data_IF_482133881556
#
_entry.id   IF_482133881556
#
_cell.length_a   1.000
_cell.length_b   1.000
_cell.length_c   1.000
_cell.angle_alpha   90.00
_cell.angle_beta   90.00
_cell.angle_gamma   90.00
#
_symmetry.space_group_name_H-M   'P 1'
#
loop_
_entity.id
_entity.type
_entity.pdbx_description
1 polymer ?
#
# COMPACT_ATOMS: atom_id res chain seq x y z
N UNK A 1 3.13 -1.17 -21.03
CA UNK A 1 3.25 -1.02 -19.66
C UNK A 1 4.55 -2.13 -19.63
N UNK A 2 4.28 -3.04 -20.49
CA UNK A 2 6.03 -4.02 -20.14
C UNK A 2 7.81 -2.99 -20.87
N UNK A 3 8.58 -3.58 -20.71
CA UNK A 3 9.68 -3.46 -21.63
C UNK A 3 10.60 -2.66 -20.46
N UNK A 4 11.94 -2.36 -20.37
CA UNK A 4 12.67 -1.65 -20.55
C UNK A 4 13.29 -0.56 -20.44
N UNK A 5 13.94 0.82 -20.23
CA UNK A 5 14.63 1.90 -20.29
C UNK A 5 15.45 2.91 -19.42
N UNK A 6 15.75 3.69 -20.22
CA UNK A 6 16.50 4.77 -18.90
C UNK A 6 15.83 5.80 -19.69
N UNK A 7 15.55 6.88 -18.23
CA UNK A 7 14.82 7.91 -18.19
C UNK A 7 15.93 9.09 -17.79
N UNK A 8 15.99 10.16 -18.15
CA UNK A 8 16.12 11.41 -17.22
C UNK A 8 15.27 11.77 -16.70
N UNK A 9 15.30 12.55 -15.11
CA UNK A 9 14.38 12.95 -14.42
C UNK A 9 14.34 14.81 -14.73
N UNK A 10 13.50 15.06 -14.91
CA UNK A 10 13.14 16.70 -15.25
C UNK A 10 12.29 17.40 -14.07
N UNK A 11 11.87 16.52 -13.48
CA UNK A 11 11.42 17.58 -11.78
C UNK A 11 10.38 16.55 -11.10
N UNK A 12 10.84 16.68 -9.78
CA UNK A 12 10.43 16.19 -8.38
C UNK A 12 9.31 16.96 -7.52
N UNK A 13 8.84 16.14 -6.71
CA UNK A 13 7.80 17.21 -5.80
C UNK A 13 6.46 18.03 -6.10
N UNK A 14 6.27 19.24 -5.63
CA UNK A 14 5.66 19.93 -6.18
C UNK A 14 5.31 20.99 -7.65
N UNK A 15 6.77 20.47 -7.91
CA UNK A 15 7.41 20.99 -9.57
C UNK A 15 6.69 19.73 -10.71
N UNK A 16 6.29 18.57 -10.10
CA UNK A 16 6.07 17.80 -11.11
C UNK A 16 4.53 18.30 -11.23
N UNK A 17 3.91 17.87 -12.67
CA UNK A 17 2.52 17.64 -13.13
C UNK A 17 1.78 16.90 -12.04
N UNK A 18 1.95 15.98 -11.25
CA UNK A 18 1.28 15.59 -10.50
C UNK A 18 1.14 16.67 -9.03
N UNK A 19 2.43 17.03 -9.10
CA UNK A 19 2.40 17.92 -7.75
C UNK A 19 1.58 19.29 -8.05
N UNK A 20 1.93 19.80 -9.16
CA UNK A 20 0.93 20.75 -9.39
C UNK A 20 -0.46 20.93 -9.26
N UNK A 21 -1.02 20.08 -10.33
CA UNK A 21 -2.46 19.36 -9.90
C UNK A 21 -3.16 19.10 -8.43
N UNK A 22 -2.27 18.07 -7.54
CA UNK A 22 -2.67 18.10 -6.08
C UNK A 22 -2.87 20.09 -5.30
N UNK A 23 -1.78 20.35 -5.98
CA UNK A 23 -1.44 22.04 -4.98
C UNK A 23 -3.30 22.77 -5.51
N UNK A 24 -3.17 22.35 -6.79
CA UNK A 24 -4.38 23.03 -7.76
C UNK A 24 -5.75 22.78 -6.70
N UNK A 25 -5.21 21.27 -6.97
CA UNK A 25 -6.93 20.72 -6.34
C UNK A 25 -7.42 20.78 -4.60
N UNK A 26 -6.23 21.40 -3.88
CA UNK A 26 -6.18 21.78 -2.48
C UNK A 26 -5.55 20.53 -1.73
N UNK A 27 -5.44 19.13 -2.42
CA UNK A 27 -5.02 18.77 -1.74
C UNK A 27 -3.82 18.52 -0.78
N UNK A 28 -3.13 19.32 -1.05
CA UNK A 28 -1.62 19.22 -0.59
C UNK A 28 -1.59 19.80 1.14
N UNK A 29 -2.82 20.33 1.56
CA UNK A 29 -2.95 20.90 2.55
C UNK A 29 -3.67 20.47 3.99
N UNK A 30 -3.88 18.82 3.44
CA UNK A 30 -4.33 17.67 4.43
C UNK A 30 -3.21 17.44 5.95
N UNK A 31 -2.09 17.41 5.33
CA UNK A 31 -1.07 17.25 6.59
C UNK A 31 -0.20 18.30 7.32
N UNK A 32 -0.26 19.50 6.82
CA UNK A 32 0.35 20.81 7.71
C UNK A 32 -0.85 21.71 8.68
N UNK A 33 -2.11 21.25 8.65
CA UNK A 33 -3.16 21.83 9.25
C UNK A 33 -2.68 21.84 11.15
N UNK A 34 -1.93 21.92 11.43
CA UNK A 34 -2.17 21.88 13.13
C UNK A 34 -0.51 22.84 13.18
N UNK A 35 -0.13 23.02 12.56
CA UNK A 35 0.99 24.43 12.59
C UNK A 35 0.25 25.67 11.83
N UNK A 36 -0.40 25.86 11.00
CA UNK A 36 -0.47 27.27 10.77
C UNK A 36 -1.81 27.83 11.64
N UNK A 37 -2.55 27.08 12.23
CA UNK A 37 -3.73 27.46 12.84
C UNK A 37 -3.25 28.34 14.47
N UNK A 38 -1.66 28.19 14.75
CA UNK A 38 -1.45 28.89 15.88
C UNK A 38 -0.77 30.18 15.08
N UNK A 39 -0.28 29.71 14.15
CA UNK A 39 0.35 30.93 13.57
C UNK A 39 -0.82 32.53 13.13
N UNK A 40 -1.78 32.01 12.82
CA UNK A 40 -3.20 32.84 12.30
C UNK A 40 -3.98 33.57 13.67
N UNK A 41 -3.78 32.67 14.28
CA UNK A 41 -4.32 33.27 16.04
C UNK A 41 -3.60 34.54 16.46
N UNK A 42 -2.21 34.69 16.29
CA UNK A 42 -1.32 35.37 16.15
C UNK A 42 -1.62 37.27 15.91
N UNK A 43 -1.39 36.50 14.25
CA UNK A 43 -1.86 38.06 13.35
C UNK A 43 -3.34 38.62 13.59
N UNK A 44 -4.36 37.80 13.67
CA UNK A 44 -5.45 37.88 14.00
C UNK A 44 -5.24 39.36 15.29
N UNK A 45 -4.93 39.44 16.08
CA UNK A 45 -5.08 39.84 17.36
C UNK A 45 -4.30 41.40 16.69
N UNK A 46 -2.87 41.17 16.36
CA UNK A 46 -2.54 42.57 15.72
C UNK A 46 -3.43 43.39 14.80
N UNK A 47 -3.71 42.79 13.88
CA UNK A 47 -4.29 43.29 12.66
C UNK A 47 -6.16 43.81 13.18
N UNK A 48 -6.41 43.58 14.77
CA UNK A 48 -8.12 44.74 15.03
C UNK A 48 -7.33 45.36 15.72
N UNK A 49 -6.91 46.28 15.46
CA UNK A 49 -5.70 47.52 16.48
C UNK A 49 -5.71 48.83 15.29
N UNK A 50 -5.54 48.21 14.01
CA UNK A 50 -5.69 49.22 12.38
C UNK A 50 -6.80 49.20 11.54
N UNK A 51 -7.19 50.07 11.31
CA UNK A 51 -8.49 50.15 9.72
C UNK A 51 -9.43 49.43 10.11
N UNK A 52 -10.12 50.93 10.88
CA UNK A 52 -11.57 51.75 10.99
C UNK A 52 -11.29 52.55 9.94
N UNK A 53 -11.11 52.15 8.55
CA UNK A 53 -11.21 53.55 7.45
C UNK A 53 -11.26 52.97 5.99
N UNK A 54 -12.39 53.34 5.38
CA UNK A 54 -12.38 53.10 3.91
C UNK A 54 -12.92 51.84 2.55
N UNK A 55 -14.43 52.01 2.62
CA UNK A 55 -15.08 51.72 1.72
C UNK A 55 -14.73 51.48 0.19
N UNK A 56 -15.64 51.17 -0.75
CA UNK A 56 -16.26 51.31 -2.00
C UNK A 56 -14.74 51.18 -2.93
N UNK A 57 -14.89 50.40 -4.47
CA UNK A 57 -15.90 50.11 -5.30
C UNK A 57 -15.87 49.61 -6.38
N UNK A 58 -16.71 48.88 -7.04
CA UNK A 58 -16.44 47.59 -7.74
C UNK A 58 -16.14 48.31 -9.37
N UNK A 59 -16.07 47.39 -9.81
CA UNK A 59 -16.58 46.20 -11.59
C UNK A 59 -15.61 47.26 -13.26
N UNK A 60 -15.66 46.30 -13.85
CA UNK A 60 -15.96 46.16 -15.51
C UNK A 60 -14.93 46.10 -16.60
N UNK A 61 -14.75 45.22 -17.31
CA UNK A 61 -15.18 45.55 -19.00
C UNK A 61 -14.26 44.17 -19.29
N UNK A 62 -15.41 43.57 -20.19
CA UNK A 62 -15.32 42.39 -21.36
C UNK A 62 -15.29 42.39 -22.61
N UNK A 63 -15.13 41.21 -23.76
CA UNK A 63 -15.24 41.36 -25.24
C UNK A 63 -13.88 41.03 -25.70
N UNK A 64 -13.53 40.12 -26.63
CA UNK A 64 -14.01 39.55 -27.75
C UNK A 64 -13.31 38.41 -28.05
N UNK A 65 -13.80 37.40 -28.97
CA UNK A 65 -13.41 36.91 -30.28
C UNK A 65 -12.97 35.34 -30.90
N UNK A 66 -13.92 34.71 -31.05
CA UNK A 66 -13.66 33.96 -32.71
C UNK A 66 -13.42 32.45 -32.17
N UNK A 67 -14.17 31.66 -32.90
CA UNK A 67 -13.78 30.73 -33.03
C UNK A 67 -12.84 30.02 -34.33
N UNK A 68 -13.02 28.47 -34.28
CA UNK A 68 -12.24 27.64 -35.36
C UNK A 68 -12.30 26.15 -35.05
N UNK A 69 -13.45 25.45 -35.78
CA UNK A 69 -14.23 24.03 -35.76
C UNK A 69 -12.34 23.16 -36.73
N UNK A 70 -12.41 22.30 -36.67
CA UNK A 70 -11.80 20.69 -36.71
C UNK A 70 -12.19 19.90 -36.40
N UNK A 71 -12.96 19.22 -36.68
CA UNK A 71 -13.28 17.46 -36.99
C UNK A 71 -12.91 16.40 -37.78
N UNK A 72 -12.58 15.94 -37.88
CA UNK A 72 -13.02 15.00 -37.50
C UNK A 72 -11.97 12.92 -37.27
N UNK A 73 -12.90 12.19 -36.57
CA UNK A 73 -12.59 10.70 -36.80
C UNK A 73 -11.69 10.06 -35.68
N UNK A 74 -11.37 9.00 -34.94
CA UNK A 74 -13.17 8.11 -34.53
C UNK A 74 -12.82 7.21 -33.95
N UNK A 75 -13.32 6.86 -32.42
CA UNK A 75 -13.51 5.14 -31.75
C UNK A 75 -12.31 4.83 -31.29
N UNK A 76 -11.90 5.07 -30.00
CA UNK A 76 -11.36 3.96 -29.63
C UNK A 76 -10.89 4.70 -27.56
N UNK A 77 -11.43 5.46 -27.79
CA UNK A 77 -11.16 6.59 -26.58
C UNK A 77 -12.00 6.14 -25.55
N UNK A 78 -13.34 5.58 -25.41
CA UNK A 78 -14.40 5.32 -24.77
C UNK A 78 -14.53 4.21 -23.43
N UNK A 79 -13.27 3.63 -23.00
CA UNK A 79 -12.88 2.01 -22.07
C UNK A 79 -11.52 2.94 -21.28
N UNK A 80 -11.32 4.27 -21.60
CA UNK A 80 -9.86 4.52 -20.69
C UNK A 80 -10.60 5.32 -19.72
N UNK A 81 -11.18 6.21 -20.05
CA UNK A 81 -12.05 7.50 -19.26
C UNK A 81 -13.44 6.67 -18.24
N UNK A 82 -13.58 5.75 -18.56
CA UNK A 82 -14.70 5.31 -17.42
C UNK A 82 -13.41 4.45 -16.04
N UNK A 83 -12.44 3.85 -16.59
CA UNK A 83 -11.85 3.63 -15.86
C UNK A 83 -11.24 4.21 -14.65
N UNK A 84 -11.08 6.07 -15.39
CA UNK A 84 -10.24 7.20 -14.51
C UNK A 84 -11.02 7.90 -13.74
N UNK A 85 -12.48 7.70 -14.13
CA UNK A 85 -13.30 8.24 -13.07
C UNK A 85 -13.82 7.32 -11.90
N UNK A 86 -13.48 6.17 -12.34
CA UNK A 86 -14.06 5.00 -10.99
C UNK A 86 -12.87 5.10 -9.75
N UNK A 87 -11.43 5.68 -10.19
CA UNK A 87 -10.57 5.71 -9.11
C UNK A 87 -10.71 6.81 -8.34
N UNK A 88 -11.32 8.02 -8.65
CA UNK A 88 -11.31 9.49 -8.00
C UNK A 88 -12.38 9.43 -7.14
N UNK A 89 -12.62 8.42 -6.81
CA UNK A 89 -14.58 8.26 -5.98
C UNK A 89 -13.74 6.83 -4.77
N UNK A 90 -12.98 6.59 -4.74
CA UNK A 90 -12.98 5.47 -3.00
C UNK A 90 -13.68 6.64 -2.20
N UNK A 91 -14.13 6.38 -1.84
CA UNK A 91 -15.09 6.89 -0.55
C UNK A 91 -14.02 6.28 0.53
N UNK A 92 -13.50 6.48 1.47
CA UNK A 92 -12.65 5.63 2.35
C UNK A 92 -14.25 4.81 2.82
N UNK A 93 -14.10 3.90 2.68
CA UNK A 93 -15.68 2.62 3.41
C UNK A 93 -14.76 2.81 4.88
N UNK A 94 -15.80 3.40 5.37
CA UNK A 94 -15.47 3.14 7.11
C UNK A 94 -15.66 1.55 7.38
N UNK A 95 -14.52 1.05 8.15
CA UNK A 95 -14.27 -0.31 8.91
C UNK A 95 -15.66 -0.96 9.50
N UNK A 96 -15.99 -2.00 8.90
CA UNK A 96 -17.15 -2.56 9.92
C UNK A 96 -17.61 -2.76 10.64
N UNK A 97 -16.32 -2.40 12.29
CA UNK A 97 -16.83 -2.24 13.47
C UNK A 97 -17.12 -1.09 13.63
N UNK A 98 -16.53 -0.34 12.87
CA UNK A 98 -16.81 1.52 12.38
C UNK A 98 -18.05 1.97 12.80
N UNK A 99 -18.20 0.93 11.46
CA UNK A 99 -19.99 1.13 11.15
C UNK A 99 -20.97 0.92 12.32
N UNK A 100 -20.90 -0.22 12.77
CA UNK A 100 -21.66 -0.35 13.30
C UNK A 100 -21.52 -0.27 14.84
N UNK A 101 -20.52 0.34 15.60
CA UNK A 101 -20.19 1.18 16.51
C UNK A 101 -20.94 2.78 16.64
N UNK A 102 -20.82 2.90 15.07
CA UNK A 102 -21.41 4.15 15.05
C UNK A 102 -22.96 3.99 15.36
N UNK A 103 -23.07 3.26 14.36
CA UNK A 103 -24.93 2.61 14.82
C UNK A 103 -25.36 2.51 16.47
N UNK A 104 -24.62 1.81 16.92
CA UNK A 104 -24.52 1.97 18.82
C UNK A 104 -24.79 2.78 19.33
N UNK A 105 -23.62 3.74 19.06
CA UNK A 105 -23.61 4.97 19.58
C UNK A 105 -24.44 5.87 19.72
N UNK A 106 -25.33 6.22 17.98
CA UNK A 106 -26.42 6.76 17.61
C UNK A 106 -27.58 6.25 18.66
N UNK A 107 -27.96 4.84 18.65
CA UNK A 107 -28.98 4.46 19.37
C UNK A 107 -28.91 4.99 20.73
N UNK A 108 -27.89 4.78 21.64
CA UNK A 108 -27.69 5.14 22.87
C UNK A 108 -27.75 6.33 22.88
N UNK A 109 -27.37 7.53 22.47
CA UNK A 109 -27.60 8.87 22.49
C UNK A 109 -28.77 9.12 22.27
N UNK A 110 -29.99 8.56 21.22
CA UNK A 110 -31.45 8.70 21.69
C UNK A 110 -31.73 8.44 22.43
N UNK A 111 -31.34 7.53 23.41
CA UNK A 111 -32.18 7.19 24.40
C UNK A 111 -31.68 7.98 25.57
N UNK A 112 -30.55 8.21 25.43
CA UNK A 112 -29.70 9.32 26.37
C UNK A 112 -30.98 10.46 26.82
N UNK A 113 -31.05 10.82 25.37
CA UNK A 113 -31.75 11.73 25.28
C UNK A 113 -33.42 12.31 25.92
N UNK A 114 -33.79 10.79 25.21
CA UNK A 114 -35.27 10.55 25.51
C UNK A 114 -35.11 10.21 27.05
N UNK A 115 -34.33 9.67 27.83
CA UNK A 115 -33.93 9.55 29.57
C UNK A 115 -34.06 11.05 29.71
N UNK A 116 -32.86 12.11 29.64
CA UNK A 116 -32.66 13.04 30.43
C UNK A 116 -33.76 13.67 29.88
N UNK A 117 -34.84 14.02 28.48
CA UNK A 117 -35.57 14.73 28.91
C UNK A 117 -36.95 14.89 29.79
N UNK A 118 -36.84 13.28 29.72
CA UNK A 118 -38.32 12.81 30.79
C UNK A 118 -37.63 13.15 32.43
N UNK A 119 -36.17 12.94 32.62
CA UNK A 119 -36.13 13.30 34.10
C UNK A 119 -36.11 14.99 34.16
N UNK A 120 -35.97 15.93 33.33
CA UNK A 120 -36.11 17.33 33.15
C UNK A 120 -37.25 17.58 33.76
N UNK A 121 -38.54 16.85 32.80
CA UNK A 121 -39.76 16.85 33.00
C UNK A 121 -40.04 16.60 34.00
N UNK A 122 -39.85 15.59 34.80
CA UNK A 122 -40.02 14.98 35.96
C UNK A 122 -39.85 16.17 37.12
N UNK A 123 -38.49 16.12 37.14
CA UNK A 123 -38.23 17.43 37.94
C UNK A 123 -39.31 18.54 37.97
N UNK A 124 -39.49 19.32 36.76
CA UNK A 124 -40.16 20.42 37.03
C UNK A 124 -41.31 19.92 37.11
N UNK A 125 -42.01 18.97 37.16
CA UNK A 125 -43.55 18.63 37.43
C UNK A 125 -43.33 18.39 39.11
N UNK A 126 -42.94 17.42 39.32
CA UNK A 126 -42.76 17.79 40.85
C UNK A 126 -41.86 18.67 41.94
N UNK A 127 -41.63 19.43 41.41
CA UNK A 127 -41.23 21.34 41.77
C UNK A 127 -42.73 22.02 42.23
N UNK A 128 -43.26 21.84 40.72
CA UNK A 128 -43.92 22.57 40.48
C UNK A 128 -45.83 22.36 41.39
N UNK A 129 -45.72 20.53 41.39
CA UNK A 129 -46.89 20.45 42.07
C UNK A 129 -46.62 20.47 43.58
N UNK A 130 -45.79 20.17 44.39
CA UNK A 130 -44.98 20.05 45.77
C UNK A 130 -45.02 21.77 46.46
N UNK A 131 -44.68 22.80 45.31
CA UNK A 131 -44.65 24.15 45.57
C UNK A 131 -45.68 24.90 45.75
N UNK A 132 -46.79 24.81 44.44
CA UNK A 132 -48.08 25.20 44.03
C UNK A 132 -49.29 24.84 44.43
N UNK A 133 -49.17 23.43 44.60
CA UNK A 133 -50.43 22.66 45.07
C UNK A 133 -50.40 22.49 46.38
N UNK A 134 -49.47 21.47 46.61
CA UNK A 134 -49.59 21.08 47.62
C UNK A 134 -49.00 21.90 49.25
N UNK A 135 -47.88 22.31 48.90
CA UNK A 135 -47.65 23.49 50.25
C UNK A 135 -48.63 24.87 50.03
N UNK A 136 -49.61 25.11 48.54
CA UNK A 136 -50.06 26.20 48.69
C UNK A 136 -49.31 27.52 48.58
N UNK A 137 -48.10 27.69 47.84
CA UNK A 137 -47.56 29.35 48.20
C UNK A 137 -48.01 29.93 47.04
N UNK A 138 -48.88 31.07 47.33
CA UNK A 138 -48.92 31.76 46.10
C UNK A 138 -47.52 32.15 45.03
N UNK A 139 -47.67 32.49 44.20
CA UNK A 139 -46.89 32.94 43.17
C UNK A 139 -46.56 34.25 43.84
N UNK A 140 -45.13 34.73 44.40
CA UNK A 140 -44.71 36.36 44.04
C UNK A 140 -43.78 36.67 43.11
N UNK A 141 -43.98 37.59 43.42
CA UNK A 141 -43.31 38.33 41.78
C UNK A 141 -41.83 38.30 42.36
N UNK A 142 -41.83 38.93 43.41
CA UNK A 142 -40.14 38.93 44.14
C UNK A 142 -39.63 37.67 44.77
N UNK A 143 -40.09 36.85 44.44
CA UNK A 143 -39.49 35.03 44.10
C UNK A 143 -39.32 34.57 42.64
N UNK A 144 -39.51 35.41 42.23
CA UNK A 144 -39.30 34.97 40.75
C UNK A 144 -37.58 34.21 40.52
N UNK A 145 -36.43 35.35 41.12
CA UNK A 145 -35.30 34.50 41.02
C UNK A 145 -34.65 33.42 41.45
N UNK A 146 -35.47 33.11 42.28
CA UNK A 146 -35.44 31.84 43.21
C UNK A 146 -35.92 30.38 42.51
N UNK A 147 -36.98 30.69 42.14
CA UNK A 147 -37.34 30.02 41.03
C UNK A 147 -36.62 29.15 39.65
N UNK A 148 -36.38 30.22 39.11
CA UNK A 148 -35.67 30.46 38.31
C UNK A 148 -34.61 29.68 38.43
N UNK A 149 -33.75 29.68 39.44
CA UNK A 149 -32.61 29.11 39.96
C UNK A 149 -32.53 27.71 40.19
N UNK A 150 -33.69 27.03 40.74
CA UNK A 150 -34.11 25.49 40.35
C UNK A 150 -34.28 25.07 39.40
N UNK A 151 -35.12 26.28 38.06
CA UNK A 151 -35.49 25.33 36.75
C UNK A 151 -33.67 24.88 36.21
N UNK A 152 -32.85 26.08 36.37
CA UNK A 152 -31.64 25.92 35.72
C UNK A 152 -31.06 25.11 36.25
N UNK A 153 -31.52 24.77 37.63
CA UNK A 153 -30.92 23.75 38.71
C UNK A 153 -31.03 21.32 37.77
N UNK A 154 -32.68 22.01 37.82
CA UNK A 154 -33.20 20.62 36.82
C UNK A 154 -32.36 20.36 35.50
N UNK A 155 -32.37 21.71 34.94
CA UNK A 155 -31.78 21.87 33.62
C UNK A 155 -30.53 21.04 33.26
N UNK A 156 -29.53 21.61 34.36
CA UNK A 156 -28.37 21.04 34.60
C UNK A 156 -28.23 19.54 34.88
N UNK A 157 -28.89 19.15 35.73
CA UNK A 157 -29.39 17.79 35.80
C UNK A 157 -29.53 16.70 34.67
N UNK A 158 -30.63 17.37 34.22
CA UNK A 158 -30.35 16.65 32.30
C UNK A 158 -29.54 16.81 31.84
N UNK A 159 -28.53 17.78 31.23
CA UNK A 159 -27.39 18.07 30.77
C UNK A 159 -26.16 16.64 31.34
N UNK A 160 -26.20 16.68 32.97
CA UNK A 160 -25.45 15.37 32.90
C UNK A 160 -25.98 14.25 33.12
N UNK A 161 -26.78 14.35 32.83
CA UNK A 161 -27.62 12.95 32.48
C UNK A 161 -27.20 12.46 30.95
N UNK A 162 -27.59 13.54 29.95
CA UNK A 162 -27.23 13.71 28.56
C UNK A 162 -25.50 13.28 28.66
N UNK A 163 -24.57 13.48 29.53
CA UNK A 163 -22.96 13.90 29.03
C UNK A 163 -22.83 12.21 29.49
N UNK A 164 -23.47 11.80 30.53
CA UNK A 164 -22.70 10.47 31.12
C UNK A 164 -23.19 9.64 30.18
N UNK A 165 -24.09 9.60 29.58
CA UNK A 165 -25.04 8.68 28.50
C UNK A 165 -24.70 8.28 27.29
N UNK A 166 -23.84 9.54 26.89
CA UNK A 166 -23.26 9.34 25.44
C UNK A 166 -21.84 8.69 25.76
N UNK A 167 -21.31 7.87 24.84
CA UNK A 167 -19.87 7.19 24.92
C UNK A 167 -19.36 7.53 24.29
N UNK A 168 -18.71 9.09 24.44
CA UNK A 168 -17.82 9.87 23.50
C UNK A 168 -16.42 9.29 23.51
N UNK A 169 -15.83 8.55 24.22
CA UNK A 169 -14.56 7.47 24.40
C UNK A 169 -14.54 6.48 23.43
N UNK A 170 -15.48 6.12 23.08
CA UNK A 170 -15.76 4.65 22.20
C UNK A 170 -15.07 4.67 20.93
N UNK A 171 -15.12 5.66 20.35
CA UNK A 171 -14.46 5.62 19.21
C UNK A 171 -12.64 5.50 19.48
N UNK A 172 -12.25 6.39 20.15
CA UNK A 172 -11.03 6.51 20.52
C UNK A 172 -10.56 5.38 20.59
N UNK A 173 -11.15 4.72 22.10
CA UNK A 173 -10.57 3.61 22.38
C UNK A 173 -10.40 2.40 21.30
N UNK A 174 -11.19 2.36 20.04
CA UNK A 174 -10.63 1.32 19.14
C UNK A 174 -9.68 1.98 18.28
N UNK A 175 -9.90 3.18 18.17
CA UNK A 175 -8.33 3.91 17.51
C UNK A 175 -6.82 3.85 17.88
N UNK A 176 -7.21 4.19 19.46
CA UNK A 176 -5.77 3.67 20.46
C UNK A 176 -5.68 2.28 20.16
N UNK A 177 -6.82 1.15 20.35
CA UNK A 177 -6.03 -0.27 20.31
C UNK A 177 -6.02 -0.33 19.15
N UNK A 178 -6.47 -0.23 17.91
CA UNK A 178 -6.11 -0.55 16.59
C UNK A 178 -4.19 -0.12 16.19
N UNK A 179 -4.21 1.43 16.34
CA UNK A 179 -2.75 2.09 16.65
C UNK A 179 -1.56 0.98 17.47
N UNK A 180 -2.02 0.52 18.59
CA UNK A 180 -1.31 -0.57 19.51
C UNK A 180 -0.77 -1.61 18.32
N UNK A 181 -2.05 -2.53 18.02
CA UNK A 181 -1.94 -3.27 17.30
C UNK A 181 -1.56 -3.67 15.93
N UNK A 182 -1.21 -2.18 15.22
CA UNK A 182 -0.39 -2.39 13.94
C UNK A 182 0.92 -1.93 14.43
N UNK A 183 1.00 -1.35 15.42
CA UNK A 183 3.07 -1.04 15.86
C UNK A 183 3.30 -2.37 16.38
N UNK A 184 2.17 -3.49 16.82
CA UNK A 184 3.21 -4.91 17.23
C UNK A 184 2.95 -5.72 15.76
N UNK A 185 2.08 -5.45 14.81
CA UNK A 185 2.20 -6.42 13.69
C UNK A 185 3.57 -6.06 13.26
N UNK A 186 3.70 -5.00 12.93
CA UNK A 186 5.15 -4.35 12.73
C UNK A 186 6.47 -5.17 13.00
N UNK A 187 6.65 -4.99 13.97
CA UNK A 187 7.47 -6.02 14.86
C UNK A 187 7.57 -7.11 14.57
N UNK A 188 6.31 -8.16 14.00
CA UNK A 188 6.16 -9.17 13.36
C UNK A 188 6.39 -9.53 12.16
N UNK A 189 6.86 -8.20 11.30
CA UNK A 189 7.34 -8.18 9.76
C UNK A 189 5.97 -7.81 9.29
N UNK A 190 4.85 -7.72 9.81
CA UNK A 190 3.65 -7.43 8.97
C UNK A 190 3.35 -5.63 8.90
N UNK A 191 3.45 -5.20 7.57
CA UNK A 191 3.08 -4.31 7.64
C UNK A 191 2.15 -3.60 7.26
N UNK A 192 1.34 -3.32 7.90
CA UNK A 192 -0.66 -2.20 7.43
C UNK A 192 -0.76 -0.94 7.04
N UNK A 193 -0.43 -1.17 5.84
CA UNK A 193 -0.79 -0.13 5.26
C UNK A 193 -2.19 0.82 5.52
N UNK A 194 -3.44 0.20 5.50
CA UNK A 194 -4.84 0.78 6.09
C UNK A 194 -5.11 0.14 7.22
N UNK A 195 -5.42 0.76 7.93
CA UNK A 195 -5.81 0.48 9.92
C UNK A 195 -7.22 -0.35 9.36
N UNK A 196 -8.24 -0.40 8.68
CA UNK A 196 -9.42 -1.12 8.79
C UNK A 196 -9.31 -2.11 8.02
N UNK A 197 -7.62 -2.60 7.58
CA UNK A 197 -7.98 -4.00 6.57
C UNK A 197 -7.13 -4.86 7.79
N UNK A 198 -6.78 -4.22 8.74
CA UNK A 198 -6.52 -5.17 10.12
C UNK A 198 -7.71 -5.72 10.88
N UNK A 199 -8.89 -5.25 10.80
CA UNK A 199 -10.13 -5.84 11.36
C UNK A 199 -10.44 -6.57 10.10
N UNK A 200 -10.65 -5.98 8.80
CA UNK A 200 -11.68 -7.08 8.07
C UNK A 200 -10.73 -8.35 7.79
N UNK A 201 -9.55 -8.85 7.97
CA UNK A 201 -8.60 -9.46 8.05
C UNK A 201 -8.95 -10.56 8.96
N UNK A 202 -9.78 -10.24 10.02
CA UNK A 202 -9.96 -10.97 11.01
C UNK A 202 -11.06 -11.61 10.52
N UNK A 203 -12.09 -11.43 9.55
CA UNK A 203 -13.48 -12.17 9.37
C UNK A 203 -12.69 -12.90 7.91
N UNK A 204 -11.22 -13.40 7.72
CA UNK A 204 -11.08 -13.79 6.52
C UNK A 204 -11.01 -15.54 6.58
N UNK A 205 -12.27 -15.51 5.51
CA UNK A 205 -12.62 -17.27 5.53
C UNK A 205 -11.59 -18.07 4.58
N UNK A 206 -11.05 -17.45 3.84
CA UNK A 206 -10.22 -17.79 2.35
C UNK A 206 -9.12 -17.15 2.51
N UNK A 207 -8.03 -17.60 2.09
CA UNK A 207 -6.89 -17.04 1.57
C UNK A 207 -6.35 -17.21 0.18
N UNK A 208 -6.32 -17.03 -0.79
CA UNK A 208 -5.73 -16.95 -1.87
C UNK A 208 -4.33 -16.80 -1.92
N UNK A 209 -3.30 -17.78 -2.01
CA UNK A 209 -2.20 -17.30 -1.87
C UNK A 209 -1.14 -17.50 -3.03
N UNK A 210 -0.09 -16.95 -3.46
CA UNK A 210 0.89 -16.96 -4.83
C UNK A 210 1.87 -18.24 -4.20
N UNK A 211 2.00 -19.09 -5.31
CA UNK A 211 3.12 -19.91 -4.97
C UNK A 211 3.69 -19.70 -5.00
N UNK A 212 5.12 -18.64 -5.49
CA UNK A 212 6.26 -18.75 -6.29
C UNK A 212 6.73 -17.38 -4.95
N UNK A 213 7.39 -17.47 -3.78
CA UNK A 213 8.06 -16.27 -3.30
C UNK A 213 6.91 -16.29 -2.17
N UNK A 214 5.90 -16.79 -1.68
CA UNK A 214 5.14 -16.76 -0.24
C UNK A 214 5.14 -18.34 0.48
N UNK A 215 4.79 -19.45 -0.87
CA UNK A 215 4.59 -20.66 -0.47
C UNK A 215 5.94 -21.37 -0.15
N UNK A 216 6.70 -20.72 -1.46
CA UNK A 216 7.86 -21.31 -1.29
C UNK A 216 8.90 -20.32 -1.51
N UNK A 217 10.19 -20.61 -0.35
CA UNK A 217 11.68 -20.01 -0.16
C UNK A 217 11.90 -19.69 -1.56
N UNK A 218 11.90 -19.49 -2.57
CA UNK A 218 12.33 -18.43 -4.13
C UNK A 218 13.64 -18.76 -4.22
N UNK A 219 13.93 -20.02 -3.62
CA UNK A 219 15.53 -20.84 -3.84
C UNK A 219 15.31 -21.83 -4.26
N UNK A 220 16.06 -22.00 -5.58
CA UNK A 220 15.98 -23.37 -6.60
C UNK A 220 17.22 -23.66 -6.70
N UNK A 221 17.08 -24.94 -6.13
CA UNK A 221 18.38 -25.90 -6.39
C UNK A 221 17.99 -27.17 -7.63
N UNK A 222 18.90 -27.32 -8.06
CA UNK A 222 18.66 -28.78 -8.95
C UNK A 222 19.14 -29.98 -8.05
N UNK A 223 17.92 -31.15 -8.30
CA UNK A 223 17.49 -32.39 -6.96
C UNK A 223 18.23 -33.79 -8.18
N UNK A 224 17.38 -33.56 -9.31
CA UNK A 224 17.86 -34.44 -9.60
C UNK A 224 18.48 -34.15 -10.98
N UNK A 225 19.36 -35.07 -12.16
CA UNK A 225 19.43 -34.93 -12.93
C UNK A 225 19.74 -35.95 -13.96
N UNK A 226 19.40 -36.10 -15.33
CA UNK A 226 19.60 -37.30 -16.05
C UNK A 226 20.97 -37.35 -17.44
N UNK A 227 21.58 -37.40 -17.20
CA UNK A 227 23.34 -37.49 -18.00
C UNK A 227 23.72 -38.36 -18.28
N UNK A 228 24.34 -38.86 -19.60
CA UNK A 228 25.29 -40.02 -19.88
C UNK A 228 24.40 -40.88 -19.63
N UNK A 229 23.06 -40.63 -19.97
CA UNK A 229 22.06 -42.44 -20.14
C UNK A 229 21.88 -42.69 -18.74
N UNK A 230 21.85 -42.03 -17.62
CA UNK A 230 22.07 -42.50 -16.26
C UNK A 230 20.84 -40.80 -15.30
N UNK A 231 20.44 -41.60 -14.92
CA UNK A 231 19.57 -40.80 -13.97
C UNK A 231 20.17 -40.89 -12.59
N UNK A 232 20.29 -39.55 -11.96
CA UNK A 232 20.76 -39.28 -10.83
C UNK A 232 19.90 -39.11 -9.96
N UNK A 233 19.13 -39.96 -8.80
CA UNK A 233 18.59 -38.64 -7.73
C UNK A 233 18.83 -37.65 -6.94
N UNK A 234 19.99 -37.67 -7.14
CA UNK A 234 20.61 -36.57 -5.98
C UNK A 234 22.26 -36.17 -6.87
N UNK A 235 22.60 -34.85 -6.90
CA UNK A 235 23.91 -34.35 -7.74
C UNK A 235 24.71 -35.62 -7.61
N UNK A 236 25.20 -35.69 -8.84
CA UNK A 236 26.32 -37.04 -9.34
C UNK A 236 27.53 -36.36 -8.42
N UNK A 237 28.26 -37.40 -8.05
CA UNK A 237 30.02 -36.93 -7.56
C UNK A 237 30.66 -37.08 -8.92
N UNK A 238 31.61 -36.33 -8.86
CA UNK A 238 32.22 -35.88 -10.17
C UNK A 238 32.82 -36.94 -10.85
N UNK A 239 33.10 -37.70 -10.41
CA UNK A 239 33.64 -38.65 -10.96
C UNK A 239 33.01 -40.35 -11.55
N UNK A 240 31.61 -39.93 -11.41
CA UNK A 240 30.47 -40.84 -12.28
C UNK A 240 29.95 -40.35 -13.18
N UNK A 241 30.65 -38.85 -14.02
CA UNK A 241 30.25 -38.87 -15.07
C UNK A 241 31.46 -38.62 -16.24
N UNK A 242 31.34 -38.64 -17.55
CA UNK A 242 32.53 -38.75 -17.85
C UNK A 242 32.87 -37.40 -18.25
N UNK A 243 34.01 -37.04 -17.86
CA UNK A 243 34.85 -35.66 -18.27
C UNK A 243 34.58 -35.22 -19.31
N UNK A 244 34.56 -35.45 -20.74
CA UNK A 244 34.38 -34.47 -21.79
C UNK A 244 32.52 -33.65 -21.50
N UNK A 245 31.74 -34.72 -21.21
CA UNK A 245 30.54 -34.35 -20.79
C UNK A 245 30.67 -33.25 -19.62
N UNK A 246 31.12 -33.51 -18.59
CA UNK A 246 30.91 -32.42 -17.53
C UNK A 246 31.74 -31.23 -18.13
N UNK A 247 32.64 -31.08 -18.81
CA UNK A 247 33.19 -30.18 -19.35
C UNK A 247 32.23 -29.28 -20.19
N UNK A 248 31.40 -30.18 -21.10
CA UNK A 248 30.54 -29.81 -21.88
C UNK A 248 29.13 -28.35 -21.07
N UNK A 249 28.76 -30.00 -20.30
CA UNK A 249 27.99 -29.72 -18.83
C UNK A 249 28.12 -27.74 -18.33
N UNK A 250 28.90 -27.96 -17.72
CA UNK A 250 29.70 -27.07 -16.77
C UNK A 250 29.69 -25.51 -17.92
N UNK A 251 29.90 -25.60 -18.86
CA UNK A 251 30.41 -24.76 -19.91
C UNK A 251 29.49 -24.22 -19.97
N UNK A 252 28.87 -25.33 -20.94
CA UNK A 252 27.25 -24.83 -21.35
C UNK A 252 26.43 -23.96 -20.09
N UNK A 253 26.59 -24.09 -18.93
CA UNK A 253 25.62 -23.93 -17.93
C UNK A 253 26.21 -22.26 -17.47
N UNK A 254 27.45 -22.11 -17.49
CA UNK A 254 28.36 -20.95 -16.92
C UNK A 254 27.84 -19.85 -18.16
N UNK A 255 28.28 -19.97 -19.33
CA UNK A 255 27.95 -19.46 -20.73
C UNK A 255 26.40 -19.02 -21.08
N UNK A 256 25.80 -19.83 -20.68
CA UNK A 256 24.00 -19.94 -20.98
C UNK A 256 23.68 -19.48 -20.05
N UNK A 257 24.29 -18.61 -18.83
CA UNK A 257 23.21 -17.74 -18.03
C UNK A 257 23.14 -16.39 -17.78
N UNK A 258 22.74 -15.38 -17.65
CA UNK A 258 22.99 -14.43 -17.61
C UNK A 258 24.26 -14.18 -16.59
N UNK A 259 25.35 -13.26 -17.03
CA UNK A 259 26.15 -12.57 -15.72
C UNK A 259 25.78 -11.73 -15.14
N UNK A 260 24.42 -11.13 -15.43
CA UNK A 260 24.25 -10.69 -13.70
C UNK A 260 23.39 -11.78 -12.84
N UNK A 261 23.22 -13.25 -13.54
CA UNK A 261 22.76 -14.33 -12.25
C UNK A 261 24.17 -14.42 -11.80
N UNK A 262 23.88 -14.67 -10.18
CA UNK A 262 25.11 -14.93 -9.19
C UNK A 262 24.54 -15.77 -7.95
N UNK A 263 25.72 -16.54 -7.44
CA UNK A 263 25.66 -16.45 -6.40
C UNK A 263 26.67 -16.19 -5.35
N UNK A 264 26.18 -15.55 -4.52
CA UNK A 264 26.82 -14.71 -3.39
C UNK A 264 27.31 -15.72 -1.81
N UNK A 265 28.34 -15.18 -1.75
CA UNK A 265 28.45 -15.55 -0.16
C UNK A 265 27.47 -15.61 1.20
N UNK A 266 27.07 -16.46 1.83
CA UNK A 266 26.06 -16.09 2.57
C UNK A 266 26.09 -14.55 3.43
N UNK A 267 25.15 -13.75 3.81
CA UNK A 267 24.83 -12.24 4.39
C UNK A 267 25.34 -12.69 6.16
N UNK A 268 24.93 -13.87 6.47
CA UNK A 268 25.05 -13.96 7.86
C UNK A 268 26.11 -15.27 7.88
N UNK A 269 26.58 -15.65 8.60
CA UNK A 269 27.72 -17.06 9.39
C UNK A 269 27.19 -18.12 9.42
N UNK A 270 27.06 -19.02 9.11
CA UNK A 270 26.53 -20.18 8.84
C UNK A 270 25.09 -20.08 7.67
N UNK A 271 24.96 -19.10 7.01
CA UNK A 271 23.74 -18.94 6.53
C UNK A 271 23.95 -19.61 4.93
N UNK A 272 23.10 -19.70 3.84
CA UNK A 272 22.72 -20.23 3.08
C UNK A 272 23.36 -19.10 1.61
N UNK A 273 24.30 -19.75 0.93
CA UNK A 273 24.98 -18.99 -0.23
C UNK A 273 23.41 -17.69 -0.64
N UNK A 274 23.33 -16.95 -1.15
CA UNK A 274 22.39 -15.51 -1.47
C UNK A 274 22.41 -16.03 -2.89
N UNK A 275 21.39 -16.12 -3.80
CA UNK A 275 21.10 -16.00 -4.68
C UNK A 275 20.37 -14.96 -5.62
N UNK A 276 21.57 -13.83 -6.53
CA UNK A 276 21.22 -12.88 -7.45
C UNK A 276 20.89 -13.27 -8.97
N UNK A 277 19.93 -12.51 -9.55
CA UNK A 277 18.95 -13.00 -10.92
C UNK A 277 18.46 -13.77 -10.91
N UNK A 278 18.05 -14.53 -12.08
CA UNK A 278 16.71 -15.28 -11.91
C UNK A 278 17.38 -17.01 -11.38
N UNK A 279 15.85 -17.31 -10.59
CA UNK A 279 16.62 -18.46 -9.83
C UNK A 279 16.33 -19.85 -10.08
N UNK A 280 16.42 -19.72 -11.40
CA UNK A 280 16.81 -20.90 -12.20
C UNK A 280 17.73 -21.02 -12.34
N UNK A 281 18.44 -19.89 -13.20
CA UNK A 281 19.72 -19.99 -13.55
C UNK A 281 21.21 -20.05 -12.32
N UNK A 282 20.15 -19.06 -11.08
CA UNK A 282 21.06 -19.75 -9.94
C UNK A 282 21.33 -21.28 -9.04
N UNK A 283 20.32 -21.60 -9.69
CA UNK A 283 19.90 -23.42 -9.24
C UNK A 283 21.07 -24.50 -10.33
N UNK A 284 21.24 -23.89 -11.14
CA UNK A 284 21.96 -24.36 -12.54
C UNK A 284 23.55 -23.91 -11.91
N UNK A 285 24.05 -22.79 -11.77
CA UNK A 285 25.52 -22.09 -11.24
C UNK A 285 25.69 -23.14 -10.06
N UNK A 286 24.31 -23.35 -9.06
CA UNK A 286 24.50 -24.17 -7.78
C UNK A 286 25.05 -25.47 -8.21
N UNK A 287 24.69 -26.41 -8.73
CA UNK A 287 24.50 -26.99 -9.26
C UNK A 287 26.19 -27.33 -10.08
N UNK A 288 26.91 -26.48 -10.32
CA UNK A 288 27.74 -26.37 -11.29
C UNK A 288 29.04 -26.52 -10.21
N UNK A 289 28.71 -25.73 -9.11
CA UNK A 289 29.56 -25.68 -7.71
C UNK A 289 29.70 -27.01 -6.89
N UNK A 290 28.07 -27.78 -6.98
CA UNK A 290 28.04 -28.75 -6.24
C UNK A 290 28.73 -29.71 -6.85
N UNK A 291 28.67 -30.01 -8.24
CA UNK A 291 30.03 -30.56 -9.20
C UNK A 291 31.44 -30.64 -9.09
N UNK A 292 31.70 -29.61 -8.20
CA UNK A 292 33.44 -28.91 -7.70
C UNK A 292 33.77 -28.41 -8.82
N UNK A 293 33.16 -27.61 -9.64
CA UNK A 293 33.38 -26.61 -10.74
C UNK A 293 33.47 -25.67 -10.92
N UNK A 294 34.19 -24.46 -10.60
CA UNK A 294 34.20 -23.53 -10.71
C UNK A 294 33.84 -22.49 -12.27
N UNK A 295 32.27 -21.95 -11.98
CA UNK A 295 32.07 -21.62 -13.00
C UNK A 295 32.34 -20.33 -13.73
N UNK A 296 33.09 -19.81 -12.03
CA UNK A 296 33.31 -18.32 -12.26
C UNK A 296 34.80 -18.49 -13.25
N UNK A 297 35.59 -18.63 -13.01
CA UNK A 297 36.68 -19.49 -13.49
C UNK A 297 36.52 -19.39 -15.14
N UNK A 298 35.28 -19.87 -15.64
CA UNK A 298 34.75 -20.09 -17.04
C UNK A 298 34.41 -18.86 -17.55
N UNK A 299 33.48 -18.35 -16.59
CA UNK A 299 33.30 -16.51 -17.08
C UNK A 299 34.39 -14.96 -17.17
N UNK A 300 35.45 -15.60 -16.13
CA UNK A 300 36.31 -15.00 -16.46
C UNK A 300 37.48 -15.14 -17.53
N UNK A 301 37.39 -16.48 -18.49
CA UNK A 301 38.20 -16.27 -19.44
C UNK A 301 37.19 -16.30 -20.19
N UNK A 302 36.12 -16.68 -20.30
CA UNK A 302 34.80 -16.13 -21.22
C UNK A 302 33.94 -15.01 -20.83
N UNK A 303 34.32 -13.71 -20.98
CA UNK A 303 33.19 -13.04 -20.03
C UNK A 303 32.02 -12.22 -21.21
N UNK A 304 31.43 -11.55 -20.87
CA UNK A 304 30.14 -11.14 -21.98
C UNK A 304 30.54 -10.92 -23.29
N UNK A 305 31.28 -10.12 -23.28
CA UNK A 305 31.60 -9.52 -24.69
C UNK A 305 32.43 -10.66 -25.90
N UNK A 306 32.91 -11.53 -24.90
CA UNK A 306 32.89 -12.85 -26.01
C UNK A 306 32.10 -13.32 -26.79
N UNK A 307 31.10 -13.23 -26.23
CA UNK A 307 29.59 -13.82 -26.75
C UNK A 307 29.56 -13.66 -27.97
N UNK A 308 29.24 -14.64 -28.95
CA UNK A 308 29.12 -13.84 -30.32
C UNK A 308 27.46 -13.55 -30.73
N UNK A 309 26.59 -14.54 -29.97
CA UNK A 309 25.36 -13.90 -29.86
C UNK A 309 24.71 -14.56 -28.53
N UNK A 310 24.17 -13.73 -28.07
CA UNK A 310 22.96 -14.44 -27.30
C UNK A 310 21.50 -14.04 -27.63
N UNK A 311 20.36 -15.07 -27.62
CA UNK A 311 19.26 -14.68 -27.80
C UNK A 311 18.70 -14.90 -26.55
N UNK A 312 17.89 -13.82 -25.84
CA UNK A 312 17.58 -13.67 -24.38
C UNK A 312 16.24 -14.75 -24.45
N UNK A 313 15.66 -14.76 -23.46
CA UNK A 313 14.41 -15.95 -23.01
C UNK A 313 13.22 -15.08 -23.66
N UNK A 314 12.38 -15.75 -24.42
CA UNK A 314 11.22 -15.10 -24.78
C UNK A 314 10.13 -16.60 -25.07
N UNK A 315 8.77 -15.68 -24.39
CA UNK A 315 7.80 -16.91 -23.53
C UNK A 315 7.23 -17.24 -24.82
N UNK A 316 7.40 -17.17 -25.93
CA UNK A 316 6.77 -17.71 -27.44
C UNK A 316 8.03 -19.36 -27.34
N UNK A 317 8.97 -18.66 -27.68
CA UNK A 317 10.11 -19.86 -27.89
C UNK A 317 10.57 -20.85 -26.70
N UNK A 318 9.85 -20.13 -25.38
CA UNK A 318 9.94 -20.75 -24.16
C UNK A 318 11.76 -21.32 -23.91
N UNK A 319 12.58 -20.46 -24.45
CA UNK A 319 13.70 -20.76 -24.45
C UNK A 319 15.03 -19.44 -24.49
N UNK A 320 15.93 -19.73 -24.46
CA UNK A 320 17.07 -19.14 -24.25
C UNK A 320 18.77 -19.53 -24.79
N UNK A 321 19.28 -19.01 -25.77
CA UNK A 321 20.61 -19.95 -26.01
C UNK A 321 21.67 -18.52 -26.26
N UNK A 322 22.86 -19.42 -26.06
CA UNK A 322 23.76 -18.32 -26.45
C UNK A 322 25.27 -19.08 -27.39
N UNK A 323 25.51 -18.21 -28.47
CA UNK A 323 26.65 -18.70 -29.29
C UNK A 323 27.69 -18.28 -28.82
N UNK A 324 28.57 -19.29 -28.92
CA UNK A 324 30.38 -18.86 -28.88
C UNK A 324 30.56 -19.02 -30.29
N UNK A 325 32.23 -18.57 -29.93
CA UNK A 325 32.97 -18.76 -31.35
C UNK A 325 34.23 -19.65 -30.94
N UNK A 326 34.36 -20.51 -31.57
CA UNK A 326 35.65 -21.27 -30.95
C UNK A 326 36.62 -21.09 -31.69
N UNK A 327 38.07 -20.92 -31.11
CA UNK A 327 39.61 -20.71 -32.05
C UNK A 327 39.39 -21.59 -33.36
N UNK A 328 39.10 -22.24 -33.69
CA UNK A 328 38.62 -22.50 -34.85
C UNK A 328 37.87 -22.18 -36.40
N UNK A 329 37.12 -21.49 -35.28
CA UNK A 329 36.40 -20.60 -36.35
C UNK A 329 34.66 -21.18 -36.41
N UNK A 330 34.25 -22.44 -35.59
CA UNK A 330 33.38 -22.98 -35.59
C UNK A 330 32.56 -22.36 -35.00
N UNK A 331 31.06 -22.63 -34.79
CA UNK A 331 30.18 -22.02 -33.64
C UNK A 331 29.80 -22.62 -33.17
N UNK A 332 29.46 -22.67 -31.14
CA UNK A 332 29.06 -23.61 -30.42
C UNK A 332 27.83 -22.80 -29.71
N UNK A 333 26.49 -23.42 -29.89
CA UNK A 333 25.33 -22.95 -29.59
C UNK A 333 24.67 -23.80 -28.14
N UNK A 334 24.69 -22.76 -26.94
CA UNK A 334 24.25 -23.50 -26.12
C UNK A 334 22.64 -23.09 -25.93
N UNK A 335 21.95 -24.39 -25.65
CA UNK A 335 19.92 -23.38 -25.34
C UNK A 335 19.71 -24.24 -23.90
N UNK A 336 18.60 -23.79 -23.57
CA UNK A 336 18.20 -23.99 -22.16
C UNK A 336 16.42 -23.67 -22.44
N UNK A 337 15.61 -24.32 -22.01
CA UNK A 337 14.47 -24.10 -22.01
C UNK A 337 13.73 -25.07 -21.80
N UNK A 338 12.19 -24.98 -21.80
CA UNK A 338 11.06 -26.41 -21.41
C UNK A 338 11.61 -27.57 -22.31
N UNK A 339 11.63 -28.86 -21.63
CA UNK A 339 12.29 -30.03 -22.10
C UNK A 339 11.09 -30.51 -22.95
N UNK A 340 10.17 -30.01 -23.09
CA UNK A 340 9.02 -30.47 -24.22
C UNK A 340 9.24 -29.54 -25.58
N UNK A 341 10.28 -28.68 -25.37
CA UNK A 341 10.09 -27.82 -26.47
C UNK A 341 11.38 -27.99 -27.33
N UNK A 342 12.37 -28.14 -25.98
CA UNK A 342 13.61 -28.66 -26.81
C UNK A 342 13.75 -29.82 -27.17
N UNK A 343 13.28 -30.67 -26.75
CA UNK A 343 13.55 -32.21 -27.35
C UNK A 343 12.64 -32.78 -28.57
N UNK A 344 11.44 -31.73 -28.83
CA UNK A 344 10.52 -31.77 -30.40
C UNK A 344 11.42 -31.05 -31.68
N UNK A 345 12.92 -30.86 -31.02
CA UNK A 345 13.41 -30.21 -32.52
C UNK A 345 14.45 -31.17 -32.80
#
# INVERSE_FOLDING_TARGET
>A
MEGSGKMLVTAVGENSQTGIIFALLGASEEDDDDEEKEAKKKEKKEKKKQDGAAENRKKAKAADGAAMEMQPLNSDEVDIDEKRKSNLKEKKEKSVLQGKLTKLAVQIGKAGLVMSAITVIILVVLFVVDTFWVQGLPWHKDCTPIYVQFFVKFFIIGVTVLVVAVPEGLPLAVTISLAYSVKKMMKDNNLVRHLDACETMGNATAICSDKTGTLTMNRMTVVQAYVADKHYRNVPEPQLVPAAIMDILVLGISVNSAYTTNIMSPEKEGGLPRQVGNKTECALLGFANDLKRDYQAIRNEIPEEKLYKVYTFNSCRKSMSTVLKNADGSFRMFSKGASEILLKK
#
